data_IF_806887868857
#
_entry.id   IF_806887868857
#
_cell.length_a   1.000
_cell.length_b   1.000
_cell.length_c   1.000
_cell.angle_alpha   90.00
_cell.angle_beta   90.00
_cell.angle_gamma   90.00
#
_symmetry.space_group_name_H-M   'P 1'
#
loop_
_entity.id
_entity.type
_entity.pdbx_description
1 polymer ?
#
# COMPACT_ATOMS: atom_id res chain seq x y z
N UNK A 1 -23.73 43.11 -29.71
CA UNK A 1 -23.63 43.40 -28.19
C UNK A 1 -24.71 43.80 -27.38
N UNK A 2 -25.76 44.37 -27.70
CA UNK A 2 -27.00 44.51 -26.58
C UNK A 2 -27.62 42.92 -26.72
N UNK A 3 -27.70 41.67 -27.03
CA UNK A 3 -28.09 40.38 -26.51
C UNK A 3 -27.18 39.82 -26.19
N UNK A 4 -25.91 40.11 -25.83
CA UNK A 4 -24.93 39.55 -25.07
C UNK A 4 -24.79 39.89 -23.98
N UNK A 5 -25.28 41.19 -23.69
CA UNK A 5 -25.52 41.47 -21.97
C UNK A 5 -26.50 41.12 -21.19
N UNK A 6 -27.24 40.82 -22.02
CA UNK A 6 -28.62 40.31 -21.56
C UNK A 6 -28.21 39.07 -20.86
N UNK A 7 -27.76 38.13 -22.00
CA UNK A 7 -27.43 37.06 -21.39
C UNK A 7 -26.50 37.19 -20.19
N UNK A 8 -25.54 37.93 -20.11
CA UNK A 8 -24.89 37.88 -19.26
C UNK A 8 -24.99 38.52 -17.30
N UNK A 9 -26.56 39.23 -17.52
CA UNK A 9 -27.05 39.46 -16.79
C UNK A 9 -28.41 38.54 -16.16
N UNK A 10 -28.78 37.61 -16.90
CA UNK A 10 -29.47 36.52 -16.70
C UNK A 10 -28.56 35.62 -15.69
N UNK A 11 -27.61 35.08 -16.31
CA UNK A 11 -26.51 34.32 -15.37
C UNK A 11 -26.17 34.81 -14.31
N UNK A 12 -26.18 36.02 -13.81
CA UNK A 12 -25.74 36.41 -12.94
C UNK A 12 -26.84 36.69 -11.58
N UNK A 13 -28.15 36.91 -12.34
CA UNK A 13 -29.35 36.96 -11.26
C UNK A 13 -29.66 35.56 -10.66
N UNK A 14 -29.54 34.37 -11.68
CA UNK A 14 -29.97 33.13 -11.05
C UNK A 14 -29.15 32.88 -10.09
N UNK A 15 -27.48 33.38 -9.96
CA UNK A 15 -27.21 32.38 -8.97
C UNK A 15 -27.04 32.33 -7.55
N UNK A 16 -27.91 32.99 -6.66
CA UNK A 16 -28.38 33.89 -5.12
C UNK A 16 -29.01 33.25 -5.10
N UNK A 17 -29.82 31.98 -5.26
CA UNK A 17 -30.57 31.08 -4.28
C UNK A 17 -30.20 29.46 -4.26
N UNK A 18 -29.57 29.22 -3.21
CA UNK A 18 -29.81 28.12 -2.48
C UNK A 18 -28.88 27.15 -2.72
N UNK A 19 -28.33 26.40 -1.77
CA UNK A 19 -27.18 25.22 -1.29
C UNK A 19 -27.44 24.11 -2.79
N UNK A 20 -26.46 23.24 -3.05
CA UNK A 20 -25.96 22.19 -3.68
C UNK A 20 -26.35 21.80 -5.07
N UNK A 21 -26.21 22.84 -5.88
CA UNK A 21 -27.41 22.33 -6.96
C UNK A 21 -25.99 22.10 -8.37
N UNK A 22 -25.58 21.42 -9.27
CA UNK A 22 -24.98 21.46 -10.70
C UNK A 22 -24.93 22.95 -11.31
N UNK A 23 -23.54 23.74 -11.10
CA UNK A 23 -23.42 24.73 -12.04
C UNK A 23 -23.48 24.74 -13.63
N UNK A 24 -24.36 23.95 -13.68
CA UNK A 24 -24.81 23.96 -15.45
C UNK A 24 -26.19 24.67 -15.47
N UNK A 25 -25.40 25.87 -16.40
CA UNK A 25 -26.95 26.72 -16.49
C UNK A 25 -27.16 26.82 -18.00
N UNK A 26 -28.60 26.20 -18.19
CA UNK A 26 -28.66 26.51 -19.27
C UNK A 26 -29.79 27.30 -19.81
N UNK A 27 -28.72 27.88 -20.73
CA UNK A 27 -29.77 29.18 -21.79
C UNK A 27 -30.15 29.13 -23.28
N UNK A 28 -31.46 29.46 -23.04
CA UNK A 28 -31.52 28.67 -24.82
C UNK A 28 -31.59 27.44 -25.06
N UNK A 29 -31.12 26.56 -24.36
CA UNK A 29 -30.86 25.06 -24.26
C UNK A 29 -29.47 24.57 -24.53
N UNK A 30 -28.81 25.78 -24.10
CA UNK A 30 -27.34 25.41 -24.10
C UNK A 30 -27.03 25.40 -22.96
N UNK A 31 -26.07 24.34 -22.45
CA UNK A 31 -25.30 23.85 -21.51
C UNK A 31 -24.08 24.83 -20.82
N UNK A 32 -23.82 25.66 -20.04
CA UNK A 32 -22.44 26.62 -19.78
C UNK A 32 -22.25 25.77 -18.44
N UNK A 33 -20.63 25.49 -18.34
CA UNK A 33 -20.22 24.95 -16.92
C UNK A 33 -19.11 26.21 -16.50
N UNK A 34 -19.47 26.45 -14.69
CA UNK A 34 -18.82 27.80 -14.81
C UNK A 34 -17.68 26.87 -13.18
N UNK A 35 -16.76 27.32 -13.51
CA UNK A 35 -15.40 26.92 -12.96
C UNK A 35 -14.65 28.01 -12.13
N UNK A 36 -14.84 28.05 -10.91
CA UNK A 36 -14.83 29.12 -9.74
C UNK A 36 -12.86 28.84 -9.09
N UNK A 37 -12.36 29.89 -9.01
CA UNK A 37 -11.27 30.17 -8.69
C UNK A 37 -10.64 31.42 -7.81
N UNK A 38 -9.74 31.53 -6.90
CA UNK A 38 -8.98 32.55 -6.56
C UNK A 38 -7.44 32.80 -6.61
N UNK A 39 -7.06 33.83 -6.55
CA UNK A 39 -5.77 34.03 -6.88
C UNK A 39 -5.44 34.84 -6.00
N UNK A 40 -4.31 35.00 -5.79
CA UNK A 40 -3.09 36.22 -4.58
C UNK A 40 -2.54 37.58 -5.12
N UNK A 41 -3.49 37.95 -6.32
CA UNK A 41 -2.84 39.41 -6.51
C UNK A 41 -4.34 39.88 -7.06
N UNK A 42 -5.64 39.51 -7.47
CA UNK A 42 -6.60 39.95 -7.11
C UNK A 42 -6.72 40.50 -8.56
N UNK A 43 -5.95 39.49 -9.68
CA UNK A 43 -5.92 39.99 -11.17
C UNK A 43 -6.29 38.48 -11.66
N UNK A 44 -6.98 38.43 -12.89
CA UNK A 44 -7.76 37.42 -13.95
C UNK A 44 -6.49 36.87 -13.62
N UNK A 45 -6.77 34.94 -13.54
CA UNK A 45 -5.91 34.08 -14.05
C UNK A 45 -5.64 34.17 -15.23
N UNK A 46 -4.32 33.81 -16.15
CA UNK A 46 -4.12 34.01 -17.36
C UNK A 46 -4.50 32.61 -18.06
N UNK A 47 -5.93 32.21 -18.17
CA UNK A 47 -6.03 30.66 -18.52
C UNK A 47 -5.55 30.46 -20.28
N UNK A 48 -4.81 28.84 -20.10
CA UNK A 48 -5.01 28.05 -21.58
C UNK A 48 -6.12 27.99 -21.95
N UNK A 49 -6.32 29.18 -23.74
CA UNK A 49 -6.99 28.70 -24.27
C UNK A 49 -7.28 27.75 -25.36
N UNK A 50 -5.65 27.90 -25.49
CA UNK A 50 -5.30 27.02 -27.03
C UNK A 50 -5.65 25.26 -26.79
N UNK A 51 -5.77 25.04 -27.74
CA UNK A 51 -5.60 23.81 -28.34
C UNK A 51 -5.56 22.18 -27.71
N UNK A 52 -7.26 22.18 -27.07
CA UNK A 52 -7.69 20.55 -26.94
C UNK A 52 -8.90 20.79 -26.72
N UNK A 53 -9.42 20.00 -28.12
CA UNK A 53 -10.88 19.82 -28.74
C UNK A 53 -11.47 21.13 -28.04
N UNK A 54 -13.24 20.44 -28.48
CA UNK A 54 -14.06 21.65 -29.14
C UNK A 54 -14.34 22.66 -27.29
N UNK A 55 -12.74 23.28 -26.58
CA UNK A 55 -13.19 23.86 -25.49
C UNK A 55 -13.67 25.53 -25.83
N UNK A 56 -14.89 25.93 -25.52
CA UNK A 56 -15.19 27.30 -26.01
C UNK A 56 -14.69 27.69 -24.70
N UNK A 57 -14.29 28.64 -24.04
CA UNK A 57 -14.23 29.42 -23.01
C UNK A 57 -15.29 30.64 -23.58
N UNK A 58 -16.22 31.31 -23.05
CA UNK A 58 -17.21 32.45 -23.02
C UNK A 58 -16.54 33.40 -22.79
N UNK A 59 -15.98 33.16 -21.26
CA UNK A 59 -15.47 34.65 -20.46
C UNK A 59 -14.89 33.71 -19.23
N UNK A 60 -13.73 34.66 -19.32
CA UNK A 60 -12.78 34.59 -17.88
C UNK A 60 -12.62 35.82 -17.20
N UNK A 61 -13.65 36.31 -16.01
CA UNK A 61 -13.52 37.61 -14.81
C UNK A 61 -13.29 37.35 -13.39
N UNK A 62 -12.82 38.41 -12.96
CA UNK A 62 -12.54 38.15 -11.58
C UNK A 62 -13.32 39.36 -10.90
N UNK A 63 -13.96 39.39 -10.19
CA UNK A 63 -14.86 40.45 -9.13
C UNK A 63 -15.00 39.42 -7.62
N UNK A 64 -15.29 40.96 -6.67
CA UNK A 64 -15.12 40.77 -5.26
C UNK A 64 -14.17 39.59 -4.50
N UNK A 65 -12.95 39.20 -5.51
CA UNK A 65 -12.16 38.41 -4.69
C UNK A 65 -12.30 36.49 -5.29
N UNK A 66 -12.86 36.46 -6.18
CA UNK A 66 -13.65 35.50 -7.04
C UNK A 66 -13.52 35.53 -8.58
N UNK A 67 -12.29 34.78 -9.20
CA UNK A 67 -12.51 34.63 -10.72
C UNK A 67 -13.50 33.48 -11.32
N UNK A 68 -13.63 33.53 -12.26
CA UNK A 68 -15.07 32.78 -13.06
C UNK A 68 -15.02 32.54 -14.28
N UNK A 69 -14.55 31.65 -14.58
CA UNK A 69 -14.13 30.98 -15.98
C UNK A 69 -15.88 30.15 -16.80
N UNK A 70 -16.22 30.73 -17.56
CA UNK A 70 -17.47 30.27 -18.04
C UNK A 70 -16.87 29.36 -19.22
N UNK A 71 -17.57 27.85 -19.41
CA UNK A 71 -17.21 27.26 -20.63
C UNK A 71 -18.34 26.90 -21.31
N UNK A 72 -18.97 26.53 -22.61
CA UNK A 72 -19.69 26.04 -23.02
C UNK A 72 -19.62 24.85 -23.25
N UNK A 73 -20.85 24.11 -22.59
CA UNK A 73 -21.09 23.10 -22.58
C UNK A 73 -21.14 21.88 -21.02
N UNK A 74 -21.54 20.33 -20.79
CA UNK A 74 -20.53 19.96 -20.10
C UNK A 74 -19.28 19.19 -19.63
N UNK A 75 -18.84 19.73 -18.71
CA UNK A 75 -17.15 19.21 -18.05
C UNK A 75 -17.11 18.10 -17.85
N UNK A 76 -16.32 16.85 -19.04
CA UNK A 76 -16.08 15.62 -18.13
C UNK A 76 -14.79 15.38 -18.12
N UNK A 77 -14.23 16.18 -18.99
CA UNK A 77 -12.79 16.09 -18.96
C UNK A 77 -12.20 17.55 -18.46
N UNK A 78 -11.46 17.61 -17.50
CA UNK A 78 -10.85 19.15 -16.91
C UNK A 78 -9.18 19.10 -17.48
N UNK A 79 -9.74 19.88 -18.86
CA UNK A 79 -8.22 20.37 -19.35
C UNK A 79 -7.34 20.94 -18.79
N UNK A 80 -6.30 21.69 -19.51
CA UNK A 80 -5.44 22.37 -18.90
C UNK A 80 -5.46 24.12 -19.12
N UNK A 81 -6.74 24.12 -18.39
CA UNK A 81 -7.10 25.68 -18.03
C UNK A 81 -6.04 26.68 -17.41
N UNK A 82 -5.42 25.93 -16.43
CA UNK A 82 -4.99 26.40 -15.39
C UNK A 82 -3.45 26.11 -15.68
N UNK A 83 -3.00 26.00 -16.62
CA UNK A 83 -1.58 25.47 -17.09
C UNK A 83 -0.72 27.10 -17.15
N UNK A 84 0.37 26.55 -16.14
CA UNK A 84 1.51 28.31 -15.74
C UNK A 84 0.32 29.44 -15.30
N UNK A 85 -0.67 28.87 -14.50
CA UNK A 85 -1.16 29.76 -13.74
C UNK A 85 -0.66 30.21 -12.03
N UNK A 86 0.33 31.04 -12.34
CA UNK A 86 1.18 31.49 -11.17
C UNK A 86 0.38 32.14 -10.26
N UNK A 87 -0.60 32.81 -10.54
CA UNK A 87 -1.36 33.81 -9.22
C UNK A 87 -2.43 32.76 -8.84
N UNK A 88 -2.90 31.68 -9.14
CA UNK A 88 -3.92 31.09 -8.89
C UNK A 88 -3.77 30.54 -7.73
N UNK A 89 -4.41 30.64 -6.64
CA UNK A 89 -4.46 29.83 -4.83
C UNK A 89 -5.47 28.14 -4.43
N UNK A 90 -6.61 28.70 -5.38
CA UNK A 90 -7.72 27.55 -5.48
C UNK A 90 -8.20 27.64 -6.77
N UNK A 91 -8.97 26.73 -6.95
CA UNK A 91 -9.92 26.24 -7.93
C UNK A 91 -11.00 25.49 -7.39
N UNK A 92 -12.04 25.50 -7.61
CA UNK A 92 -13.01 24.50 -7.36
C UNK A 92 -13.79 23.84 -8.81
N UNK A 93 -13.29 22.66 -9.25
CA UNK A 93 -13.47 21.48 -10.17
C UNK A 93 -14.94 21.00 -9.98
N UNK A 94 -15.65 21.62 -11.40
CA UNK A 94 -16.86 21.39 -11.11
C UNK A 94 -17.20 19.35 -11.10
N UNK A 95 -18.85 19.63 -11.01
CA UNK A 95 -19.28 18.11 -10.73
C UNK A 95 -19.64 17.59 -12.02
N UNK A 96 -19.12 15.97 -12.20
CA UNK A 96 -19.55 15.74 -13.27
C UNK A 96 -18.18 15.58 -14.54
N UNK A 97 -17.01 16.12 -13.82
CA UNK A 97 -15.77 16.06 -13.96
C UNK A 97 -15.33 14.43 -13.79
N UNK A 98 -14.76 13.56 -14.70
CA UNK A 98 -14.68 12.16 -14.61
C UNK A 98 -12.83 11.71 -14.71
N UNK A 99 -12.18 13.31 -15.31
CA UNK A 99 -10.76 12.84 -15.59
C UNK A 99 -10.05 14.37 -15.10
N UNK A 100 -9.00 14.12 -14.34
CA UNK A 100 -8.34 15.32 -14.64
C UNK A 100 -6.77 15.09 -15.85
N UNK A 101 -7.12 16.20 -16.75
CA UNK A 101 -6.26 16.07 -17.77
C UNK A 101 -4.72 16.41 -17.62
N UNK A 102 -4.36 15.34 -18.80
CA UNK A 102 -2.56 16.04 -18.97
C UNK A 102 -2.79 18.08 -18.96
N UNK A 103 -1.71 18.04 -17.49
CA UNK A 103 -1.19 19.49 -17.45
C UNK A 103 -2.15 20.10 -16.97
N UNK A 104 -3.33 20.14 -16.49
CA UNK A 104 -4.51 20.59 -15.99
C UNK A 104 -4.18 22.19 -14.97
N UNK A 105 -3.44 21.64 -14.01
CA UNK A 105 -2.77 23.28 -13.23
C UNK A 105 -1.19 22.85 -12.92
N UNK A 106 -0.10 21.90 -14.52
CA UNK A 106 1.43 22.53 -14.38
C UNK A 106 1.66 23.50 -14.20
N UNK A 107 2.54 23.38 -13.38
CA UNK A 107 3.12 24.85 -13.10
C UNK A 107 2.21 26.25 -12.22
N UNK A 108 1.32 25.58 -11.77
CA UNK A 108 0.17 26.24 -10.47
C UNK A 108 1.07 26.47 -9.27
N UNK A 109 2.38 27.37 -9.41
CA UNK A 109 2.96 27.64 -7.97
C UNK A 109 2.54 28.14 -7.11
N UNK A 110 1.51 28.65 -7.21
CA UNK A 110 0.61 29.11 -5.92
C UNK A 110 -0.76 28.86 -5.31
N UNK A 111 -0.83 27.25 -6.37
CA UNK A 111 -2.07 26.56 -5.71
C UNK A 111 -1.38 25.88 -4.38
N UNK A 112 -2.50 26.31 -3.15
CA UNK A 112 -2.31 26.14 -2.27
C UNK A 112 -3.38 24.51 -1.76
N UNK A 113 -4.06 24.18 -2.10
CA UNK A 113 -4.64 23.17 -1.98
C UNK A 113 -6.11 22.93 -3.36
N UNK A 114 -6.20 21.73 -3.17
CA UNK A 114 -7.43 21.09 -4.15
C UNK A 114 -8.02 19.68 -3.88
N UNK A 115 -9.38 20.26 -3.91
CA UNK A 115 -10.00 19.07 -3.66
C UNK A 115 -10.82 18.07 -5.05
N UNK A 116 -10.56 17.16 -5.25
CA UNK A 116 -11.03 16.57 -6.59
C UNK A 116 -12.25 16.15 -6.11
N UNK A 117 -13.24 16.60 -7.21
CA UNK A 117 -14.68 15.83 -6.67
C UNK A 117 -14.76 14.56 -7.12
N UNK A 118 -16.35 13.56 -6.28
CA UNK A 118 -16.75 12.67 -6.83
C UNK A 118 -16.97 12.09 -8.02
N UNK A 119 -16.77 11.01 -8.51
CA UNK A 119 -17.15 11.29 -10.14
C UNK A 119 -15.50 11.28 -10.63
N UNK A 120 -14.37 11.68 -10.52
CA UNK A 120 -13.40 11.57 -10.98
C UNK A 120 -12.63 10.19 -10.78
N UNK A 121 -12.21 9.55 -12.08
CA UNK A 121 -11.58 8.47 -11.86
C UNK A 121 -10.24 7.96 -12.18
N UNK A 122 -9.87 9.38 -12.68
CA UNK A 122 -8.26 9.23 -13.35
C UNK A 122 -7.96 10.94 -13.25
N UNK A 123 -6.50 10.75 -12.56
CA UNK A 123 -5.41 11.85 -12.82
C UNK A 123 -3.99 11.54 -13.81
N UNK A 124 -4.58 12.13 -14.85
CA UNK A 124 -3.39 12.56 -16.20
C UNK A 124 -2.16 12.89 -16.27
N UNK A 125 -1.13 12.23 -16.99
CA UNK A 125 0.02 12.62 -16.75
C UNK A 125 0.31 14.49 -16.40
N UNK A 126 1.33 15.06 -15.46
CA UNK A 126 1.69 16.06 -15.41
C UNK A 126 0.61 17.11 -14.89
N UNK A 127 -0.39 16.96 -14.35
CA UNK A 127 -1.77 17.23 -13.73
C UNK A 127 -1.78 18.50 -12.78
N UNK A 128 -0.63 18.06 -11.47
CA UNK A 128 0.01 18.91 -11.13
C UNK A 128 1.49 19.32 -10.77
N UNK A 129 1.84 19.07 -12.22
CA UNK A 129 3.85 18.88 -12.33
C UNK A 129 3.87 20.44 -11.71
N UNK A 130 4.94 20.23 -10.71
CA UNK A 130 5.83 21.75 -10.71
C UNK A 130 4.63 22.36 -9.02
N UNK A 131 3.61 21.88 -8.82
CA UNK A 131 2.43 22.89 -7.99
C UNK A 131 3.35 22.67 -6.53
N UNK A 132 4.21 23.84 -6.62
CA UNK A 132 5.42 24.12 -5.47
C UNK A 132 4.96 24.14 -4.05
N UNK A 133 3.42 24.89 -4.01
CA UNK A 133 2.75 25.68 -3.15
C UNK A 133 2.00 24.40 -2.61
N UNK A 134 1.39 23.58 -3.21
CA UNK A 134 0.28 22.82 -3.29
C UNK A 134 0.60 21.56 -1.50
N UNK A 135 -0.12 21.99 -0.71
CA UNK A 135 0.17 21.51 0.67
C UNK A 135 -0.56 20.77 1.17
N UNK A 136 -2.13 20.17 0.27
CA UNK A 136 -3.05 19.45 0.69
C UNK A 136 -3.85 19.02 -0.72
N UNK A 137 -4.12 17.81 -1.25
CA UNK A 137 -4.91 17.10 -2.21
C UNK A 137 -5.97 16.50 -1.37
N UNK A 138 -6.94 16.10 -1.67
CA UNK A 138 -8.23 15.20 -1.11
C UNK A 138 -8.77 14.52 -2.22
N UNK A 139 -8.13 13.05 -2.72
CA UNK A 139 -8.50 12.38 -3.65
C UNK A 139 -10.24 11.97 -3.62
N UNK A 140 -11.13 11.29 -4.76
CA UNK A 140 -12.08 11.16 -4.61
C UNK A 140 -11.92 9.09 -4.38
N UNK A 141 -13.16 9.07 -3.62
CA UNK A 141 -13.04 7.63 -3.73
C UNK A 141 -13.74 6.60 -4.70
N UNK A 142 -14.04 7.62 -5.70
CA UNK A 142 -14.12 6.72 -7.34
C UNK A 142 -12.19 7.15 -7.95
N UNK A 143 -11.30 7.33 -7.43
CA UNK A 143 -10.13 7.56 -8.45
C UNK A 143 -9.37 5.98 -8.52
N UNK A 144 -9.25 5.87 -9.76
CA UNK A 144 -8.84 4.07 -10.21
C UNK A 144 -7.12 4.67 -10.15
N UNK A 145 -6.74 5.64 -11.24
CA UNK A 145 -5.66 5.42 -11.80
C UNK A 145 -4.90 7.04 -11.62
N UNK A 146 -3.55 7.29 -11.19
CA UNK A 146 -2.56 8.30 -11.01
C UNK A 146 -2.09 8.31 -12.19
N UNK A 147 -1.41 9.28 -12.59
CA UNK A 147 -0.86 9.24 -14.03
C UNK A 147 0.81 9.65 -13.68
N UNK A 148 1.67 9.34 -14.76
CA UNK A 148 3.08 9.96 -14.73
C UNK A 148 3.24 11.36 -14.49
N UNK A 149 4.44 11.62 -13.12
CA UNK A 149 4.64 12.91 -12.85
C UNK A 149 3.42 14.07 -12.74
N UNK A 150 2.28 13.11 -11.86
CA UNK A 150 1.06 13.83 -11.44
C UNK A 150 1.01 14.75 -10.61
N UNK A 151 2.21 14.63 -9.41
CA UNK A 151 2.18 15.53 -8.51
C UNK A 151 3.93 15.56 -8.35
N UNK A 152 4.91 15.22 -9.91
CA UNK A 152 5.79 15.81 -9.60
C UNK A 152 6.46 16.89 -8.93
N UNK A 153 7.44 17.04 -7.73
CA UNK A 153 7.86 18.51 -7.31
C UNK A 153 6.97 19.15 -6.26
N UNK A 154 5.74 18.93 -6.13
CA UNK A 154 4.33 18.99 -5.41
C UNK A 154 5.58 19.23 -4.02
N UNK A 155 6.50 20.29 -3.76
CA UNK A 155 7.52 20.55 -2.62
C UNK A 155 7.38 20.72 -1.46
N UNK A 156 5.38 21.59 -1.38
CA UNK A 156 5.03 21.73 -0.10
C UNK A 156 3.72 19.95 0.62
N UNK A 157 3.40 19.05 -0.29
CA UNK A 157 2.71 18.71 -0.36
C UNK A 157 3.03 17.40 1.17
N UNK A 158 2.55 17.74 2.47
CA UNK A 158 2.71 17.51 3.44
C UNK A 158 2.48 15.76 3.69
N UNK A 159 1.59 15.42 3.04
CA UNK A 159 0.95 14.16 3.10
C UNK A 159 0.15 13.73 1.98
N UNK A 160 -0.30 12.55 1.72
CA UNK A 160 -1.43 12.13 0.81
C UNK A 160 -1.86 10.59 0.97
N UNK A 161 -3.59 10.58 1.01
CA UNK A 161 -3.89 9.49 1.14
C UNK A 161 -4.92 8.73 0.05
N UNK A 162 -4.09 7.87 -0.99
CA UNK A 162 -4.73 7.14 -1.82
C UNK A 162 -5.97 5.98 -1.53
N UNK A 163 -6.83 6.27 -2.49
CA UNK A 163 -8.23 6.04 -1.88
C UNK A 163 -8.09 4.48 -2.25
N UNK A 164 -8.88 3.29 -1.45
CA UNK A 164 -8.84 2.17 -1.88
C UNK A 164 -8.91 1.44 -3.41
N UNK A 165 -10.03 2.64 -4.26
CA UNK A 165 -10.01 1.51 -5.43
C UNK A 165 -8.76 1.77 -6.28
N UNK A 166 -7.86 3.07 -6.16
CA UNK A 166 -6.70 2.78 -6.70
C UNK A 166 -6.05 1.80 -7.58
N UNK A 167 -5.46 1.57 -8.48
CA UNK A 167 -5.23 0.15 -8.73
C UNK A 167 -3.62 0.26 -9.24
N UNK A 168 -2.96 2.02 -9.76
CA UNK A 168 -2.13 1.84 -9.90
C UNK A 168 -1.53 3.30 -9.88
N UNK A 169 -0.51 3.75 -9.67
CA UNK A 169 0.19 4.60 -9.43
C UNK A 169 1.49 5.22 -10.42
N UNK A 170 1.50 5.64 -11.35
CA UNK A 170 2.67 5.69 -12.45
C UNK A 170 4.08 6.16 -11.95
N UNK A 171 4.64 5.53 -13.25
CA UNK A 171 6.29 6.64 -12.58
C UNK A 171 6.29 7.83 -12.06
N UNK A 172 7.11 8.63 -11.19
CA UNK A 172 7.06 9.69 -10.94
C UNK A 172 5.96 10.26 -10.55
N UNK A 173 5.38 9.87 -10.49
CA UNK A 173 3.83 10.63 -9.75
C UNK A 173 4.01 11.44 -8.55
N UNK A 174 4.88 11.16 -7.31
CA UNK A 174 5.23 12.10 -6.55
C UNK A 174 7.03 12.22 -6.41
N UNK A 175 7.58 12.30 -7.14
CA UNK A 175 8.73 12.52 -7.62
C UNK A 175 9.34 13.69 -6.65
N UNK A 176 10.49 13.58 -5.73
CA UNK A 176 10.66 15.67 -5.17
C UNK A 176 10.03 15.53 -4.41
N UNK A 177 8.72 15.13 -4.07
CA UNK A 177 7.72 15.87 -2.92
C UNK A 177 8.40 15.82 -1.50
N UNK A 178 9.21 16.83 -0.95
CA UNK A 178 9.90 17.27 -0.08
C UNK A 178 9.59 17.15 1.34
N UNK A 179 8.15 17.71 1.20
CA UNK A 179 7.43 17.84 2.35
C UNK A 179 7.03 16.42 2.86
N UNK A 180 6.51 15.49 1.84
CA UNK A 180 5.68 14.44 1.63
C UNK A 180 6.36 13.81 3.55
N UNK A 181 5.56 13.64 4.35
CA UNK A 181 6.25 12.99 5.92
C UNK A 181 5.40 11.36 5.78
N UNK A 182 4.42 11.49 5.42
CA UNK A 182 3.29 10.00 5.21
C UNK A 182 2.54 10.32 3.96
N UNK A 183 2.46 8.58 3.72
CA UNK A 183 1.12 8.00 2.52
C UNK A 183 0.57 7.26 3.16
N UNK A 184 -0.77 6.82 2.86
CA UNK A 184 -1.35 5.70 2.52
C UNK A 184 -2.17 5.35 1.60
N UNK A 185 -1.07 3.76 1.30
CA UNK A 185 -1.58 3.25 0.08
C UNK A 185 -2.51 2.73 0.25
N UNK A 186 -3.75 3.07 -0.52
CA UNK A 186 -5.43 2.46 -0.75
C UNK A 186 -4.68 0.54 -0.59
N UNK A 187 -5.98 0.04 -0.82
CA UNK A 187 -6.29 -1.87 -0.48
C UNK A 187 -6.36 -2.22 -2.03
N UNK A 188 -6.79 -1.36 -3.01
CA UNK A 188 -6.52 -2.23 -4.41
C UNK A 188 -5.23 -1.69 -5.19
N UNK A 189 -4.15 -1.26 -4.88
CA UNK A 189 -2.80 -0.73 -5.16
C UNK A 189 -2.20 -2.25 -5.95
N UNK A 190 -2.24 -2.33 -6.78
CA UNK A 190 -1.54 -3.34 -7.56
C UNK A 190 0.31 -3.35 -8.00
N UNK A 191 -0.05 -1.73 -8.35
CA UNK A 191 1.14 -1.11 -9.36
C UNK A 191 1.78 0.40 -8.82
N UNK A 192 3.20 0.10 -8.17
CA UNK A 192 3.71 1.71 -7.78
C UNK A 192 5.11 1.62 -8.77
N UNK A 193 5.33 2.74 -9.91
CA UNK A 193 5.74 2.68 -11.00
C UNK A 193 7.57 3.09 -10.50
N UNK A 194 8.23 3.49 -11.45
CA UNK A 194 9.67 3.29 -11.26
C UNK A 194 9.61 5.07 -10.77
N UNK A 195 10.40 4.97 -9.68
CA UNK A 195 10.61 6.30 -8.98
C UNK A 195 9.66 7.50 -8.52
N UNK A 196 8.50 6.53 -8.64
CA UNK A 196 7.13 7.19 -7.83
C UNK A 196 7.47 7.46 -6.57
N UNK A 197 8.07 7.76 -5.91
CA UNK A 197 8.57 8.49 -4.53
C UNK A 197 9.64 8.86 -4.39
N UNK A 198 10.00 8.58 -5.20
CA UNK A 198 11.95 8.83 -5.26
C UNK A 198 12.36 10.30 -4.89
N UNK A 199 13.21 10.90 -3.84
CA UNK A 199 13.58 12.40 -3.65
C UNK A 199 12.47 12.67 -2.64
N UNK A 200 11.54 11.92 -2.08
CA UNK A 200 10.89 12.06 -0.90
C UNK A 200 11.30 11.89 0.49
N UNK A 201 12.57 12.80 0.96
CA UNK A 201 13.90 12.43 1.70
C UNK A 201 13.24 12.62 3.26
N UNK A 202 11.84 13.28 3.40
CA UNK A 202 11.08 13.52 4.65
C UNK A 202 10.07 12.59 4.25
N UNK A 203 9.71 11.39 3.69
CA UNK A 203 8.65 10.27 4.10
C UNK A 203 9.22 9.24 4.96
N UNK A 204 8.54 9.45 6.26
CA UNK A 204 9.03 8.69 7.66
C UNK A 204 8.25 7.64 7.70
N UNK A 205 6.55 7.71 7.14
CA UNK A 205 5.52 6.77 7.69
C UNK A 205 4.78 6.49 6.30
N UNK A 206 4.53 5.18 6.44
CA UNK A 206 3.99 4.20 5.33
C UNK A 206 2.86 3.48 5.98
N UNK A 207 1.31 3.70 5.43
CA UNK A 207 0.43 2.72 6.04
C UNK A 207 0.02 2.30 4.67
N UNK A 208 0.51 1.09 4.71
CA UNK A 208 0.44 0.18 3.00
C UNK A 208 -0.92 -0.99 3.59
N UNK A 209 -1.81 -0.39 2.71
CA UNK A 209 -3.30 -1.40 2.48
C UNK A 209 -3.47 -2.28 1.52
N UNK A 210 -2.26 -2.09 0.70
CA UNK A 210 -2.33 -3.19 -0.54
C UNK A 210 -1.35 -4.17 -0.24
N UNK A 211 -1.95 -5.22 -0.94
CA UNK A 211 -0.86 -6.69 -0.99
C UNK A 211 0.29 -6.29 -1.42
N UNK A 212 0.69 -4.87 -1.90
CA UNK A 212 2.03 -4.85 -1.89
C UNK A 212 3.25 -5.53 -0.92
N UNK A 213 4.00 -5.56 -0.61
CA UNK A 213 4.87 -6.28 0.19
C UNK A 213 6.10 -5.17 0.34
N UNK A 214 6.14 -4.15 0.92
CA UNK A 214 7.01 -3.25 0.76
C UNK A 214 7.88 -3.11 2.23
N UNK A 215 9.39 -2.88 1.75
CA UNK A 215 10.44 -3.25 2.73
C UNK A 215 11.07 -2.13 2.80
N UNK A 216 11.16 -1.58 4.14
CA UNK A 216 11.88 -0.77 4.53
C UNK A 216 13.36 -0.53 3.84
N UNK A 217 13.71 0.80 3.40
CA UNK A 217 15.32 0.84 2.88
C UNK A 217 15.15 0.27 1.18
N UNK A 218 13.86 -0.16 1.05
CA UNK A 218 13.57 -1.08 -0.53
C UNK A 218 13.96 0.22 -1.30
N UNK A 219 14.22 0.26 -2.48
CA UNK A 219 13.93 1.20 -3.96
C UNK A 219 12.85 0.70 -5.04
N UNK A 220 12.56 -0.90 -4.32
CA UNK A 220 11.04 -1.20 -5.20
C UNK A 220 10.10 -0.55 -4.80
N UNK A 221 9.18 -0.74 -5.80
CA UNK A 221 7.59 -0.06 -5.86
C UNK A 221 8.02 1.61 -5.37
N UNK A 222 8.71 1.78 -6.17
CA UNK A 222 9.09 3.47 -6.70
C UNK A 222 9.78 4.22 -5.27
N UNK A 223 10.58 3.60 -4.71
CA UNK A 223 10.94 4.04 -3.49
C UNK A 223 10.27 4.21 -2.87
N UNK A 224 8.86 4.32 -2.63
CA UNK A 224 7.37 4.37 -1.25
C UNK A 224 8.11 3.83 0.01
N UNK A 225 9.19 2.89 0.33
CA UNK A 225 9.58 2.14 1.38
C UNK A 225 10.81 3.37 1.81
N UNK A 226 11.22 3.20 0.91
CA UNK A 226 12.82 3.88 0.96
C UNK A 226 13.62 4.70 2.30
N UNK A 227 12.58 5.29 2.62
CA UNK A 227 13.00 6.93 3.31
C UNK A 227 12.38 6.68 4.71
N UNK A 228 11.05 5.68 4.51
CA UNK A 228 10.24 5.23 5.81
C UNK A 228 11.32 5.03 7.48
N UNK A 229 10.95 5.18 8.67
CA UNK A 229 11.12 5.22 9.60
C UNK A 229 10.25 3.71 10.13
N UNK A 230 8.57 4.06 9.59
CA UNK A 230 8.05 3.54 10.04
C UNK A 230 6.78 2.60 8.72
N UNK A 231 6.81 1.45 8.83
CA UNK A 231 5.68 0.97 7.76
C UNK A 231 4.66 0.06 8.38
N UNK A 232 3.04 0.64 8.33
CA UNK A 232 2.07 0.07 8.72
C UNK A 232 2.11 -0.64 7.41
N UNK A 233 1.99 -2.12 7.45
CA UNK A 233 0.90 -2.83 6.57
C UNK A 233 0.24 -4.12 6.79
N UNK A 234 -0.53 -4.71 6.19
CA UNK A 234 -1.01 -6.25 6.50
C UNK A 234 -0.29 -6.87 5.95
N UNK A 235 0.06 -7.57 7.38
CA UNK A 235 1.25 -8.73 6.43
C UNK A 235 0.69 -9.60 5.50
N UNK A 236 0.92 -10.19 4.59
CA UNK A 236 0.09 -10.90 3.76
C UNK A 236 -0.46 -12.45 3.84
N UNK A 237 -1.88 -11.78 3.44
CA UNK A 237 -2.95 -13.52 4.12
C UNK A 237 -2.64 -14.12 3.39
N UNK A 238 -1.50 -15.32 2.99
CA UNK A 238 -1.25 -16.29 2.63
C UNK A 238 -2.26 -17.18 2.96
N UNK A 239 -3.53 -17.34 2.08
CA UNK A 239 -4.45 -18.55 2.77
C UNK A 239 -5.04 -18.01 4.16
N UNK A 240 -5.56 -16.94 4.28
CA UNK A 240 -5.97 -16.16 5.61
C UNK A 240 -4.60 -17.22 6.82
N UNK A 241 -3.73 -17.00 6.51
CA UNK A 241 -2.74 -16.79 7.18
C UNK A 241 -1.57 -15.97 7.67
N UNK A 242 -1.55 -15.71 8.49
CA UNK A 242 -0.63 -14.22 8.73
C UNK A 242 0.89 -14.83 8.70
N UNK A 243 2.01 -13.74 8.74
CA UNK A 243 3.39 -13.78 9.25
C UNK A 243 3.47 -12.58 9.70
N UNK A 244 4.96 -12.71 10.35
CA UNK A 244 5.90 -11.84 10.71
C UNK A 244 7.39 -11.60 9.91
N UNK A 245 7.62 -10.94 9.39
CA UNK A 245 9.20 -10.85 8.72
C UNK A 245 9.77 -10.19 10.19
N UNK A 246 11.09 -11.05 10.08
CA UNK A 246 11.75 -10.70 11.61
C UNK A 246 12.59 -9.84 11.62
N UNK A 247 13.32 -9.60 10.04
CA UNK A 247 14.32 -8.91 9.55
C UNK A 247 15.46 -9.83 9.56
N UNK A 248 15.62 -11.22 9.01
CA UNK A 248 16.37 -12.03 8.99
C UNK A 248 16.57 -11.61 7.60
N UNK A 249 18.27 -12.33 8.04
CA UNK A 249 19.36 -12.28 6.80
C UNK A 249 18.88 -12.43 5.61
N UNK A 250 18.31 -13.79 5.48
CA UNK A 250 17.93 -14.90 4.53
C UNK A 250 16.43 -14.60 4.10
N UNK A 251 15.73 -13.71 4.34
CA UNK A 251 14.28 -12.96 4.66
C UNK A 251 13.34 -13.86 4.50
N UNK A 252 13.58 -14.53 5.16
CA UNK A 252 12.39 -16.05 5.71
C UNK A 252 11.14 -15.41 6.94
N UNK A 253 9.94 -15.64 6.64
CA UNK A 253 9.24 -15.10 7.42
C UNK A 253 7.98 -16.00 8.47
N UNK A 254 8.12 -15.76 9.38
CA UNK A 254 7.38 -17.12 10.13
C UNK A 254 5.83 -16.41 10.48
N UNK A 255 5.08 -17.60 10.40
CA UNK A 255 3.94 -17.65 10.88
C UNK A 255 3.31 -17.03 12.23
N UNK A 256 2.94 -16.24 12.46
CA UNK A 256 2.38 -15.63 13.63
C UNK A 256 1.79 -16.92 14.91
N UNK A 257 1.32 -17.77 14.31
CA UNK A 257 1.47 -19.26 14.94
C UNK A 257 1.24 -20.56 14.30
N UNK A 258 1.37 -21.58 15.26
CA UNK A 258 1.53 -22.59 14.93
C UNK A 258 0.63 -23.88 13.91
N UNK A 259 0.71 -24.47 12.73
CA UNK A 259 -0.13 -25.09 12.19
C UNK A 259 -0.95 -26.05 13.19
N UNK A 260 -2.09 -25.90 12.61
CA UNK A 260 -3.59 -26.16 13.27
C UNK A 260 -3.87 -25.12 14.84
N UNK A 261 -2.93 -24.23 14.78
CA UNK A 261 -3.23 -23.21 15.59
C UNK A 261 -4.13 -21.62 14.94
N UNK A 262 -4.80 -21.16 16.01
CA UNK A 262 -5.76 -19.75 15.17
C UNK A 262 -4.94 -18.62 16.21
N UNK A 263 -4.06 -18.79 16.90
CA UNK A 263 -3.08 -17.68 18.27
C UNK A 263 -2.51 -17.97 18.28
N UNK A 264 -1.26 -16.93 18.35
CA UNK A 264 0.21 -17.54 18.64
C UNK A 264 0.35 -18.12 19.76
N UNK A 265 -0.43 -18.39 20.97
CA UNK A 265 0.11 -18.76 21.89
C UNK A 265 -0.65 -20.77 22.23
N UNK A 266 -1.56 -20.82 21.41
CA UNK A 266 -1.75 -22.06 20.63
C UNK A 266 -0.66 -23.27 20.22
N UNK A 267 -0.89 -24.35 21.16
CA UNK A 267 0.81 -25.48 20.63
C UNK A 267 0.10 -25.80 19.15
N UNK A 268 -1.11 -25.41 18.78
CA UNK A 268 -1.55 -26.35 17.71
C UNK A 268 -1.20 -27.63 17.22
N UNK A 269 -1.82 -28.66 16.03
CA UNK A 269 -1.73 -29.71 16.07
C UNK A 269 -0.19 -30.67 16.17
N UNK A 270 0.19 -31.57 16.19
CA UNK A 270 1.29 -32.39 16.43
C UNK A 270 1.00 -33.29 15.18
N UNK A 271 2.26 -33.65 14.48
CA UNK A 271 2.36 -34.44 13.28
C UNK A 271 4.10 -34.81 13.61
N UNK A 272 3.54 -36.34 13.48
CA UNK A 272 4.49 -37.25 12.37
C UNK A 272 5.64 -36.87 11.74
N UNK A 273 6.93 -36.68 11.19
CA UNK A 273 8.02 -36.35 10.43
C UNK A 273 7.46 -36.81 9.27
N UNK A 274 7.20 -36.17 7.62
CA UNK A 274 7.07 -36.58 6.60
C UNK A 274 5.41 -37.00 6.40
N UNK A 275 4.81 -36.98 7.56
CA UNK A 275 3.29 -37.18 7.43
C UNK A 275 2.71 -35.37 7.58
N UNK A 276 1.17 -35.80 6.38
CA UNK A 276 0.73 -34.32 5.80
C UNK A 276 -0.85 -34.50 6.65
N UNK A 277 -0.92 -34.96 7.80
CA UNK A 277 -2.03 -35.40 8.62
C UNK A 277 -1.51 -35.73 10.10
N UNK A 278 -2.48 -35.29 10.84
CA UNK A 278 -1.97 -36.05 12.45
C UNK A 278 -2.26 -37.26 12.72
N UNK A 279 -2.76 -38.43 11.31
CA UNK A 279 -2.33 -39.66 11.76
C UNK A 279 -0.93 -40.22 10.91
N UNK A 280 -0.40 -41.58 10.93
CA UNK A 280 0.91 -41.66 9.96
C UNK A 280 0.01 -42.64 8.81
N UNK A 281 -0.34 -41.33 7.53
CA UNK A 281 -0.29 -42.02 6.64
C UNK A 281 0.18 -42.22 5.39
N UNK A 282 1.47 -41.79 5.44
CA UNK A 282 2.25 -42.32 4.76
C UNK A 282 3.84 -42.99 5.30
N UNK A 283 3.65 -43.65 6.37
CA UNK A 283 4.08 -44.35 6.83
C UNK A 283 5.70 -43.86 6.95
N UNK A 284 6.17 -42.92 6.80
CA UNK A 284 7.75 -42.10 6.47
C UNK A 284 8.60 -42.78 7.37
N UNK A 285 8.30 -43.50 8.54
CA UNK A 285 8.97 -43.58 9.62
C UNK A 285 10.85 -44.00 9.59
N UNK A 286 10.52 -44.82 8.65
CA UNK A 286 11.50 -45.81 8.24
C UNK A 286 12.44 -45.70 6.47
N UNK A 287 11.58 -44.86 6.00
CA UNK A 287 11.72 -44.70 4.33
C UNK A 287 12.11 -43.39 4.02
N UNK A 288 13.54 -43.31 3.50
CA UNK A 288 14.34 -42.39 2.89
C UNK A 288 13.26 -41.52 1.94
N UNK A 289 12.80 -40.81 1.91
CA UNK A 289 11.81 -39.41 1.79
C UNK A 289 12.47 -38.15 1.21
N UNK A 290 14.05 -38.40 1.54
CA UNK A 290 14.90 -37.13 1.09
C UNK A 290 14.90 -37.06 2.23
N UNK A 291 16.43 -35.90 2.40
CA UNK A 291 17.16 -35.68 3.03
C UNK A 291 16.57 -33.82 3.88
N UNK A 292 15.80 -33.25 3.27
CA UNK A 292 15.10 -31.70 3.13
C UNK A 292 13.56 -32.15 2.37
N UNK A 293 12.46 -32.41 3.42
CA UNK A 293 10.95 -32.14 2.73
C UNK A 293 10.21 -31.35 2.55
N UNK A 294 10.72 -30.05 2.95
CA UNK A 294 10.44 -28.34 2.71
C UNK A 294 9.72 -27.98 1.41
N UNK A 295 8.44 -27.53 1.49
CA UNK A 295 7.59 -27.22 0.45
C UNK A 295 7.14 -28.39 -0.51
N UNK A 296 7.61 -29.64 -0.41
CA UNK A 296 7.01 -30.81 -0.53
C UNK A 296 5.36 -31.50 -0.50
N UNK A 297 4.91 -30.58 -1.01
CA UNK A 297 2.96 -31.01 -0.56
C UNK A 297 2.57 -32.53 -0.28
N UNK A 298 3.19 -33.60 -0.42
CA UNK A 298 3.32 -34.85 -0.19
C UNK A 298 3.77 -35.06 1.59
N UNK A 299 4.84 -34.78 1.55
CA UNK A 299 5.51 -35.18 3.04
C UNK A 299 5.77 -33.98 3.80
N UNK A 300 4.84 -32.56 3.22
CA UNK A 300 5.41 -31.17 4.18
C UNK A 300 4.25 -31.08 4.70
N UNK A 301 3.68 -30.87 5.86
CA UNK A 301 2.15 -30.56 6.73
C UNK A 301 1.91 -29.28 6.41
N UNK A 302 2.78 -27.88 6.32
CA UNK A 302 2.75 -26.84 6.28
C UNK A 302 2.44 -26.74 4.65
N UNK A 303 2.99 -27.09 3.96
CA UNK A 303 2.31 -27.13 2.23
C UNK A 303 1.12 -27.46 2.32
N UNK A 304 1.34 -28.95 2.83
CA UNK A 304 -0.22 -29.62 2.45
C UNK A 304 -1.57 -29.00 3.20
N UNK A 305 -1.38 -28.63 4.27
CA UNK A 305 -2.72 -27.78 4.88
C UNK A 305 -2.72 -26.42 4.60
N UNK A 306 -1.83 -25.74 4.33
CA UNK A 306 -1.99 -24.18 4.02
C UNK A 306 -1.87 -23.81 2.45
N UNK A 307 -1.01 -24.51 1.69
CA UNK A 307 -0.63 -24.05 0.65
C UNK A 307 0.58 -23.05 -0.13
N UNK A 308 0.31 -22.81 -1.27
CA UNK A 308 1.12 -21.72 -1.36
C UNK A 308 2.20 -22.16 -1.46
N UNK A 309 3.21 -20.59 -0.73
CA UNK A 309 4.58 -20.96 -0.40
C UNK A 309 4.90 -21.55 0.79
N UNK A 310 4.02 -21.99 1.78
CA UNK A 310 4.37 -22.41 2.84
C UNK A 310 5.44 -23.76 3.08
N UNK A 311 5.65 -23.48 4.15
CA UNK A 311 6.67 -25.00 4.55
C UNK A 311 6.85 -25.31 5.89
N UNK A 312 7.80 -26.06 6.13
CA UNK A 312 7.70 -26.39 7.28
C UNK A 312 9.28 -25.68 7.27
N UNK A 313 9.48 -24.86 8.53
CA UNK A 313 11.19 -24.73 8.74
C UNK A 313 12.47 -25.85 8.17
N UNK A 314 13.50 -25.57 7.77
CA UNK A 314 14.70 -25.90 7.94
C UNK A 314 15.32 -26.04 8.72
N UNK A 315 16.27 -26.78 8.79
CA UNK A 315 17.42 -26.72 9.59
C UNK A 315 18.11 -25.20 9.72
N UNK A 316 18.47 -25.20 8.98
CA UNK A 316 18.98 -23.31 8.70
C UNK A 316 18.38 -22.46 9.20
N UNK A 317 16.84 -22.10 8.84
CA UNK A 317 16.15 -21.01 9.25
C UNK A 317 16.08 -21.38 10.68
N UNK A 318 16.28 -22.42 11.46
CA UNK A 318 16.12 -22.65 12.89
C UNK A 318 17.46 -22.06 13.75
N UNK A 319 18.68 -22.24 12.51
CA UNK A 319 20.26 -21.87 12.73
C UNK A 319 20.21 -20.07 13.28
N UNK A 320 19.45 -20.08 11.95
CA UNK A 320 19.11 -18.36 11.79
C UNK A 320 18.64 -17.57 12.71
N UNK A 321 17.30 -18.21 12.80
CA UNK A 321 16.56 -17.78 13.96
C UNK A 321 17.34 -17.67 15.39
N UNK A 322 18.01 -18.76 15.37
CA UNK A 322 18.45 -18.73 16.87
C UNK A 322 19.94 -17.82 17.00
N UNK A 323 20.50 -17.17 16.09
CA UNK A 323 21.87 -17.08 16.12
C UNK A 323 21.35 -15.33 16.01
N UNK A 324 20.35 -14.65 15.19
CA UNK A 324 20.37 -13.46 14.66
C UNK A 324 19.03 -12.93 15.61
N UNK A 325 17.79 -14.06 16.22
CA UNK A 325 17.01 -13.34 17.23
C UNK A 325 17.45 -13.50 18.37
N UNK A 326 16.78 -12.27 18.94
CA UNK A 326 16.79 -12.03 20.29
C UNK A 326 15.60 -12.94 21.06
N UNK A 327 15.79 -13.76 22.41
CA UNK A 327 14.96 -14.70 22.87
C UNK A 327 14.62 -13.99 24.62
N UNK A 328 13.69 -14.01 24.58
CA UNK A 328 12.96 -13.83 25.77
C UNK A 328 12.20 -14.77 26.49
N UNK A 329 12.14 -15.41 27.35
CA UNK A 329 11.52 -16.63 28.26
C UNK A 329 10.30 -15.45 28.70
N UNK A 330 8.76 -15.87 28.74
CA UNK A 330 7.95 -15.19 29.17
C UNK A 330 6.67 -15.94 29.21
N UNK A 331 5.39 -15.13 29.57
CA UNK A 331 4.08 -15.35 29.22
C UNK A 331 3.13 -14.66 28.65
N UNK A 332 2.41 -15.30 27.94
CA UNK A 332 1.68 -15.06 26.80
C UNK A 332 -0.12 -15.32 26.99
N UNK A 333 -0.54 -14.62 27.16
CA UNK A 333 -1.89 -15.31 28.14
C UNK A 333 -2.19 -16.33 28.67
N UNK A 334 -1.32 -16.19 29.46
CA UNK A 334 -0.90 -17.39 30.40
C UNK A 334 -0.43 -18.74 29.98
N UNK A 335 0.30 -18.61 28.86
CA UNK A 335 0.99 -19.79 28.44
C UNK A 335 2.19 -19.16 28.22
N UNK A 336 3.27 -20.36 28.70
CA UNK A 336 5.03 -19.80 29.20
C UNK A 336 5.67 -20.05 27.32
N UNK A 337 6.75 -19.49 27.39
CA UNK A 337 7.03 -19.41 25.77
C UNK A 337 8.38 -18.49 25.79
N UNK A 338 8.72 -18.73 24.19
CA UNK A 338 9.23 -17.46 23.91
C UNK A 338 9.03 -16.66 23.22
N UNK A 339 9.20 -15.72 23.31
CA UNK A 339 9.24 -13.90 22.64
C UNK A 339 10.60 -13.91 21.69
N UNK A 340 10.56 -14.19 20.57
CA UNK A 340 11.76 -14.19 19.63
C UNK A 340 11.40 -12.83 19.24
N UNK A 341 12.65 -12.14 18.91
CA UNK A 341 12.81 -10.57 18.57
C UNK A 341 13.84 -10.89 17.62
N UNK A 342 13.30 -10.52 15.74
CA UNK A 342 14.37 -10.39 15.34
C UNK A 342 15.00 -9.07 15.16
N UNK A 343 16.29 -8.81 14.21
CA UNK A 343 17.00 -7.62 14.39
C UNK A 343 16.32 -6.58 13.90
N UNK A 344 15.06 -6.54 13.24
CA UNK A 344 13.90 -5.10 13.01
C UNK A 344 12.89 -4.77 13.97
N UNK A 345 13.17 -5.47 14.87
CA UNK A 345 12.10 -5.86 16.37
C UNK A 345 10.58 -5.79 15.92
N UNK A 346 10.59 -6.23 15.07
CA UNK A 346 9.33 -7.72 15.18
C UNK A 346 9.59 -8.73 15.32
N UNK A 347 8.47 -9.33 16.02
CA UNK A 347 8.48 -10.31 16.69
C UNK A 347 7.69 -11.85 17.04
N UNK A 348 7.77 -12.46 17.16
CA UNK A 348 7.07 -14.22 17.17
C UNK A 348 7.08 -14.29 18.73
N UNK A 349 5.79 -15.66 18.91
CA UNK A 349 5.48 -16.28 20.11
C UNK A 349 5.48 -17.78 19.84
N UNK A 350 6.47 -18.03 20.53
CA UNK A 350 6.47 -19.80 20.47
C UNK A 350 6.34 -20.32 21.41
N UNK A 351 4.99 -21.00 21.60
CA UNK A 351 4.94 -21.29 22.76
C UNK A 351 5.59 -22.89 23.73
N UNK A 352 5.64 -22.69 24.50
CA UNK A 352 6.61 -24.02 25.00
C UNK A 352 5.65 -25.36 25.15
N UNK A 353 6.40 -26.48 24.88
CA UNK A 353 5.66 -27.98 25.21
C UNK A 353 7.05 -28.39 24.98
N UNK A 354 6.71 -29.62 26.15
CA UNK A 354 7.48 -30.74 25.57
C UNK A 354 7.93 -31.62 24.44
N UNK A 355 7.01 -31.41 23.45
CA UNK A 355 7.19 -31.73 22.43
C UNK A 355 7.74 -31.00 21.07
N UNK A 356 8.43 -30.12 21.83
CA UNK A 356 9.30 -29.11 20.46
C UNK A 356 8.92 -29.00 18.75
N UNK A 357 9.39 -28.15 18.17
CA UNK A 357 9.34 -28.41 16.80
C UNK A 357 10.18 -29.06 15.82
N UNK A 358 9.37 -29.26 14.86
CA UNK A 358 10.21 -29.93 13.88
C UNK A 358 10.76 -29.62 12.98
N UNK A 359 11.94 -29.12 12.35
CA UNK A 359 12.19 -28.86 10.89
C UNK A 359 11.68 -30.07 9.74
N UNK A 360 12.00 -29.70 8.54
CA UNK A 360 12.06 -30.65 7.56
C UNK A 360 13.12 -31.31 6.77
N UNK A 361 14.02 -31.02 7.75
CA UNK A 361 15.23 -31.67 7.44
C UNK A 361 15.55 -32.92 8.15
N UNK A 362 16.07 -33.88 7.27
CA UNK A 362 16.16 -35.09 8.07
C UNK A 362 17.82 -35.17 9.21
N UNK A 363 18.20 -36.36 9.83
CA UNK A 363 19.04 -36.26 10.76
C UNK A 363 20.39 -37.40 10.17
N UNK A 364 21.25 -36.99 9.80
CA UNK A 364 22.03 -37.51 9.24
C UNK A 364 22.57 -38.67 10.54
N UNK A 365 22.34 -38.47 11.64
CA UNK A 365 22.94 -39.30 13.15
C UNK A 365 21.98 -40.78 13.13
N UNK A 366 21.57 -40.86 12.77
CA UNK A 366 20.80 -42.34 12.73
C UNK A 366 20.45 -42.89 11.56
N UNK A 367 21.13 -44.25 11.32
CA UNK A 367 20.39 -45.21 10.30
C UNK A 367 19.52 -46.32 11.10
N UNK A 368 18.71 -46.37 10.37
CA UNK A 368 18.34 -46.30 8.90
C UNK A 368 16.99 -45.21 8.58
N UNK A 369 17.31 -43.83 8.89
CA UNK A 369 16.61 -42.59 8.38
C UNK A 369 15.50 -42.63 9.11
N UNK A 370 15.95 -42.76 10.83
CA UNK A 370 14.70 -42.59 11.49
C UNK A 370 14.38 -41.54 12.46
N UNK A 371 15.06 -40.03 12.66
CA UNK A 371 15.46 -39.42 12.91
C UNK A 371 15.13 -37.79 11.74
N UNK A 372 14.21 -36.84 12.67
CA UNK A 372 14.67 -35.74 11.96
C UNK A 372 15.51 -34.40 12.78
N UNK A 373 15.86 -33.60 12.60
CA UNK A 373 16.00 -32.36 13.69
C UNK A 373 14.62 -31.12 13.94
N UNK A 374 15.25 -30.46 15.11
CA UNK A 374 13.88 -30.29 15.93
C UNK A 374 14.71 -28.64 16.45
N UNK A 375 13.80 -28.13 16.71
CA UNK A 375 13.97 -27.19 17.63
C UNK A 375 13.49 -27.26 19.08
N UNK A 376 14.31 -27.53 19.91
CA UNK A 376 14.37 -27.36 21.24
C UNK A 376 14.02 -26.47 22.10
N UNK A 377 12.68 -26.24 22.85
CA UNK A 377 12.96 -25.22 23.96
C UNK A 377 12.69 -25.82 25.28
N UNK A 378 13.32 -25.31 25.89
CA UNK A 378 12.96 -25.38 27.62
C UNK A 378 13.45 -24.20 28.48
N UNK A 379 12.84 -24.04 29.82
CA UNK A 379 13.55 -22.77 29.54
C UNK A 379 14.82 -22.01 30.67
N UNK A 380 15.29 -21.33 29.77
CA UNK A 380 16.78 -20.60 30.12
C UNK A 380 17.36 -21.43 28.88
N UNK A 381 16.63 -22.42 28.15
CA UNK A 381 17.75 -23.16 27.14
C UNK A 381 17.07 -23.47 25.80
N UNK A 382 17.71 -22.96 24.42
CA UNK A 382 17.28 -23.07 23.03
C UNK A 382 18.14 -24.26 22.67
N UNK A 383 17.67 -25.42 22.02
CA UNK A 383 18.91 -26.11 21.23
C UNK A 383 18.25 -26.30 19.96
N UNK A 384 18.97 -26.07 18.57
CA UNK A 384 18.60 -26.21 17.74
C UNK A 384 19.42 -27.28 16.63
N UNK A 385 20.33 -27.73 17.34
CA UNK A 385 21.35 -28.89 17.53
C UNK A 385 20.53 -30.53 17.98
N UNK A 386 19.75 -30.38 17.77
CA UNK A 386 19.27 -31.82 17.87
C UNK A 386 18.01 -32.33 17.27
N UNK A 387 17.81 -33.87 17.03
CA UNK A 387 17.28 -34.68 16.43
C UNK A 387 16.19 -35.11 17.80
N UNK A 388 15.00 -35.96 16.69
CA UNK A 388 13.61 -36.62 16.98
C UNK A 388 13.86 -37.68 16.40
N UNK A 389 12.82 -38.94 16.89
CA UNK A 389 12.44 -39.79 16.20
C UNK A 389 11.77 -39.39 15.51
N UNK A 390 11.13 -39.81 14.21
CA UNK A 390 10.13 -39.76 13.13
C UNK A 390 8.76 -40.13 13.90
N UNK A 391 9.08 -41.23 14.67
CA UNK A 391 7.99 -41.67 15.34
C UNK A 391 6.96 -40.86 16.23
N UNK A 392 7.88 -39.70 16.55
CA UNK A 392 7.29 -38.97 17.88
C UNK A 392 6.72 -37.69 16.81
N UNK A 393 5.27 -37.19 17.42
CA UNK A 393 5.12 -35.97 17.31
C UNK A 393 5.38 -34.95 17.45
N UNK A 394 5.60 -33.68 16.75
CA UNK A 394 5.98 -32.50 17.39
C UNK A 394 5.06 -31.77 16.45
N UNK A 395 5.30 -30.02 16.94
CA UNK A 395 4.74 -28.77 16.88
C UNK A 395 5.29 -28.27 15.46
N UNK A 396 4.90 -28.02 14.51
CA UNK A 396 5.27 -27.25 13.50
C UNK A 396 5.33 -25.75 13.20
N UNK A 397 6.25 -25.07 13.24
CA UNK A 397 5.79 -23.45 13.16
C UNK A 397 6.44 -23.14 11.71
N UNK A 398 4.97 -23.24 10.67
CA UNK A 398 5.25 -22.62 9.00
C UNK A 398 6.21 -21.39 9.16
N UNK A 399 7.06 -21.53 8.04
CA UNK A 399 7.77 -20.19 7.42
C UNK A 399 7.29 -19.94 6.39
N UNK A 400 7.62 -18.61 5.21
CA UNK A 400 7.48 -18.62 3.75
C UNK A 400 8.95 -17.75 3.86
N UNK A 401 9.05 -17.57 2.21
CA UNK A 401 10.54 -17.18 1.60
C UNK A 401 10.07 -15.46 1.13
#
# INVERSE_FOLDING_TARGET
MKRFLNIFAAIVALGILTGCYEEIDLVDGIAYTTINYTTNDNEVANISTYGYGNMHVISNTYTDGVGKVVVKGKITHFYPYFEYCDNVTSVTIPKGVTTIGEDAFSDCDNLKSIAIPEGVTEIESDAFYYCKRLASVTLPKTLVTIGSYAFYSCDALGSIVIPDNVTSIAGWAFYDCDALKSVTIGSSVTTIGTDAFYGCNNLKTVINKSKLHLTKGSSSYGYVAYYADKITQNEPNYNNRSYVNLGLSSGVKWATCNLGATKPEQLGDRYYWGETTTSKVNNTMYVNIGDDISGNAKYDAARAQWGGDWRMPRYEDFVELAQEGTWYWTTSNGVSGYRVYGPNGNSIFLPYSDYHYWSSTSSEWSQPYDAAMILKLENGLIGYNYHAYRSSQRHIRPVIN
#
